data_IF_985278830749
#
_entry.id   IF_985278830749
#
_cell.length_a   1.000
_cell.length_b   1.000
_cell.length_c   1.000
_cell.angle_alpha   90.00
_cell.angle_beta   90.00
_cell.angle_gamma   90.00
#
_symmetry.space_group_name_H-M   'P 1'
#
loop_
_entity.id
_entity.type
_entity.pdbx_description
1 polymer ?
#
# COMPACT_ATOMS: atom_id res chain seq x y z
N UNK A 1 26.60 -1.40 -4.32
CA UNK A 1 24.60 -0.63 -4.66
C UNK A 1 23.84 -1.87 -5.12
N UNK A 2 22.80 -2.21 -4.24
CA UNK A 2 21.62 -2.91 -4.61
C UNK A 2 20.97 -2.18 -5.61
N UNK A 3 20.86 -3.43 -6.69
CA UNK A 3 20.20 -3.00 -8.21
C UNK A 3 18.77 -3.47 -7.44
N UNK A 4 18.26 -2.72 -7.85
CA UNK A 4 16.73 -2.79 -7.51
C UNK A 4 15.89 -3.26 -8.57
N UNK A 5 16.41 -3.09 -9.90
CA UNK A 5 15.51 -3.13 -10.71
C UNK A 5 15.61 -4.91 -11.64
N UNK A 6 16.08 -5.62 -11.28
CA UNK A 6 16.00 -6.98 -11.16
C UNK A 6 15.05 -7.51 -10.24
N UNK A 7 14.75 -7.29 -9.53
CA UNK A 7 13.69 -7.92 -8.72
C UNK A 7 12.40 -8.60 -9.32
N UNK A 8 12.24 -9.74 -8.73
CA UNK A 8 10.58 -9.90 -9.44
C UNK A 8 9.50 -9.20 -8.77
N UNK A 9 8.70 -9.18 -9.01
CA UNK A 9 6.94 -8.81 -8.61
C UNK A 9 6.74 -9.00 -7.28
N UNK A 10 7.37 -10.24 -6.94
CA UNK A 10 6.77 -10.63 -5.43
C UNK A 10 7.61 -10.10 -4.86
N UNK A 11 9.02 -9.78 -5.17
CA UNK A 11 10.36 -9.45 -4.46
C UNK A 11 9.71 -8.27 -3.98
N UNK A 12 9.21 -7.48 -4.92
CA UNK A 12 8.77 -5.90 -4.88
C UNK A 12 7.55 -6.17 -4.14
N UNK A 13 6.61 -6.74 -4.23
CA UNK A 13 4.94 -6.84 -3.66
C UNK A 13 5.85 -6.63 -1.56
N UNK A 14 6.53 -8.12 -1.49
CA UNK A 14 6.93 -8.77 -0.38
C UNK A 14 7.57 -6.84 0.44
N UNK A 15 8.57 -6.23 -0.45
CA UNK A 15 9.03 -4.98 -0.09
C UNK A 15 8.57 -4.28 0.73
N UNK A 16 7.68 -3.84 -0.30
CA UNK A 16 6.22 -3.14 0.12
C UNK A 16 5.77 -3.15 1.13
N UNK A 17 4.90 -4.56 1.39
CA UNK A 17 4.48 -5.02 2.46
C UNK A 17 5.07 -5.03 3.41
N UNK A 18 6.21 -4.61 3.65
CA UNK A 18 7.26 -5.05 4.98
C UNK A 18 7.26 -3.77 5.45
N UNK A 19 7.62 -2.85 4.27
CA UNK A 19 7.55 -1.12 4.59
C UNK A 19 6.77 -0.83 5.15
N UNK A 20 5.45 -0.99 4.55
CA UNK A 20 4.21 -0.62 5.14
C UNK A 20 3.66 -0.63 6.52
N UNK A 21 3.97 -2.16 6.74
CA UNK A 21 3.71 -2.83 8.49
C UNK A 21 4.29 -1.56 9.22
N UNK A 22 5.40 -0.90 8.58
CA UNK A 22 6.55 0.07 9.61
C UNK A 22 5.64 1.82 9.15
N UNK A 23 4.73 1.64 8.23
CA UNK A 23 4.22 3.11 8.41
C UNK A 23 3.69 3.73 9.30
N UNK A 24 3.26 2.92 10.40
CA UNK A 24 2.33 3.57 11.73
C UNK A 24 3.13 3.99 12.54
N UNK A 25 4.20 4.33 12.75
CA UNK A 25 4.89 4.45 14.01
C UNK A 25 4.89 6.38 14.02
N UNK A 26 4.77 6.69 15.32
CA UNK A 26 4.74 8.11 15.00
C UNK A 26 5.98 8.80 14.72
N UNK A 27 6.98 8.22 14.89
CA UNK A 27 8.50 8.13 14.55
C UNK A 27 9.09 8.09 13.69
N UNK A 28 7.97 6.71 13.20
CA UNK A 28 8.92 5.62 11.83
C UNK A 28 7.72 6.17 10.50
N UNK A 29 6.76 7.33 10.74
CA UNK A 29 5.91 6.73 9.36
C UNK A 29 6.94 7.54 8.35
N UNK A 30 6.37 8.71 8.58
CA UNK A 30 7.76 9.37 7.42
C UNK A 30 8.88 8.74 6.63
N UNK A 31 9.74 7.99 7.58
CA UNK A 31 10.94 7.40 7.29
C UNK A 31 10.42 6.26 6.52
N UNK A 32 9.21 5.35 6.88
CA UNK A 32 8.69 4.23 6.24
C UNK A 32 8.43 3.98 4.77
N UNK A 33 7.98 5.96 4.44
CA UNK A 33 7.09 5.84 3.39
C UNK A 33 7.79 6.37 2.63
N UNK A 34 8.88 7.01 3.08
CA UNK A 34 10.26 7.84 2.35
C UNK A 34 10.89 7.07 1.62
N UNK A 35 11.37 6.11 2.41
CA UNK A 35 11.87 4.33 1.94
C UNK A 35 11.17 3.52 1.51
N UNK A 36 9.78 3.19 1.26
CA UNK A 36 8.94 2.82 0.06
C UNK A 36 9.31 3.36 -0.91
N UNK A 37 8.82 4.44 -1.10
CA UNK A 37 8.82 4.83 -2.04
C UNK A 37 10.43 5.25 -3.18
N UNK A 38 11.16 5.31 -2.23
CA UNK A 38 12.25 5.38 -3.32
C UNK A 38 12.26 3.74 -3.21
N UNK A 39 12.43 2.52 -3.27
CA UNK A 39 12.17 1.32 -3.32
C UNK A 39 11.39 0.86 -4.48
N UNK A 40 10.03 0.87 -4.29
CA UNK A 40 8.94 0.09 -4.54
C UNK A 40 8.56 0.64 -5.59
N UNK A 41 8.10 2.55 -5.55
CA UNK A 41 7.00 3.13 -6.01
C UNK A 41 8.31 3.68 -7.18
N UNK A 42 7.35 3.81 -8.42
CA UNK A 42 7.85 4.88 -9.93
C UNK A 42 7.30 6.06 -9.51
N UNK A 43 8.25 7.48 -10.03
CA UNK A 43 8.62 8.57 -9.57
C UNK A 43 7.07 8.70 -10.15
N UNK A 44 6.49 7.78 -11.51
CA UNK A 44 4.96 8.12 -12.27
C UNK A 44 4.09 7.14 -11.98
N UNK A 45 4.23 6.93 -10.89
CA UNK A 45 3.36 5.70 -10.56
C UNK A 45 1.84 6.64 -10.54
N UNK A 46 0.69 5.74 -10.99
CA UNK A 46 -0.60 6.23 -10.84
C UNK A 46 -1.51 5.45 -10.34
N UNK A 47 -1.95 5.72 -8.88
CA UNK A 47 -3.15 5.26 -8.38
C UNK A 47 -4.14 5.41 -8.55
N UNK A 48 -5.45 4.30 -8.48
CA UNK A 48 -6.54 4.31 -8.67
C UNK A 48 -7.49 4.13 -7.19
N UNK A 49 -8.37 4.27 -6.98
CA UNK A 49 -9.23 4.21 -5.79
C UNK A 49 -10.50 4.59 -6.04
N UNK A 50 -11.68 3.82 -5.34
CA UNK A 50 -12.49 3.84 -5.48
C UNK A 50 -13.41 5.42 -4.98
N UNK A 51 -12.29 6.28 -4.63
CA UNK A 51 -12.76 7.40 -3.99
C UNK A 51 -11.94 8.89 -4.77
N UNK A 52 -11.22 8.47 -5.87
CA UNK A 52 -10.02 9.16 -6.78
C UNK A 52 -8.65 8.95 -7.40
N UNK A 53 -8.16 9.31 -7.92
CA UNK A 53 -7.06 8.93 -8.64
C UNK A 53 -5.78 9.87 -7.67
N UNK A 54 -4.22 8.98 -7.90
CA UNK A 54 -3.26 9.80 -7.32
C UNK A 54 -2.48 9.46 -8.03
N UNK A 55 -1.17 10.19 -8.47
CA UNK A 55 -0.23 10.69 -9.48
C UNK A 55 0.91 10.75 -8.45
N UNK A 56 2.19 9.97 -8.89
CA UNK A 56 3.76 9.99 -8.41
C UNK A 56 4.14 9.94 -6.75
N UNK A 57 4.96 10.33 -6.58
CA UNK A 57 5.18 10.51 -5.22
C UNK A 57 4.59 11.04 -3.82
N UNK A 58 4.32 12.04 -4.99
CA UNK A 58 3.71 13.08 -3.82
C UNK A 58 2.25 12.90 -3.80
N UNK A 59 1.33 12.32 -4.49
CA UNK A 59 -0.01 11.64 -4.70
C UNK A 59 0.12 10.25 -3.52
N UNK A 60 1.11 9.94 -4.16
CA UNK A 60 1.00 8.66 -2.75
C UNK A 60 1.30 9.26 -1.56
N UNK A 61 1.95 10.08 -1.22
CA UNK A 61 2.13 10.67 0.10
C UNK A 61 0.76 11.09 0.98
N UNK A 62 0.20 11.84 -0.14
CA UNK A 62 -1.37 12.55 0.21
C UNK A 62 -1.84 10.89 0.37
N UNK A 63 -2.50 9.93 -0.17
CA UNK A 63 -3.05 8.72 -0.10
C UNK A 63 -2.61 8.19 1.35
N UNK A 64 -1.19 8.15 1.36
CA UNK A 64 -0.52 7.70 3.14
C UNK A 64 -0.78 8.91 3.66
N UNK A 65 -1.67 9.88 3.68
CA UNK A 65 -2.09 10.73 4.73
C UNK A 65 -3.79 10.42 4.95
N UNK A 66 -4.27 9.92 4.04
CA UNK A 66 -5.64 9.96 3.67
C UNK A 66 -5.63 8.66 4.46
N UNK A 67 -5.20 7.56 4.24
CA UNK A 67 -5.36 6.26 5.06
C UNK A 67 -4.96 5.89 6.03
N UNK A 68 -3.97 6.80 7.08
CA UNK A 68 -3.32 7.44 8.80
C UNK A 68 -4.91 7.73 9.50
N UNK A 69 -5.78 8.83 7.97
CA UNK A 69 -6.90 9.34 8.97
C UNK A 69 -7.69 8.51 9.10
N UNK A 70 -8.02 7.48 8.57
CA UNK A 70 -9.13 6.73 8.40
C UNK A 70 -9.13 5.35 8.73
N UNK A 71 -7.76 5.12 8.94
CA UNK A 71 -7.46 3.55 9.92
C UNK A 71 -6.22 4.15 10.36
N UNK A 72 -6.68 4.12 11.44
CA UNK A 72 -5.45 5.11 12.45
C UNK A 72 -4.46 3.72 13.35
N UNK A 73 -4.97 2.43 13.53
CA UNK A 73 -4.53 1.22 13.72
C UNK A 73 -3.65 0.53 13.68
N UNK A 74 -2.29 1.18 13.13
CA UNK A 74 -1.40 0.26 12.19
C UNK A 74 -1.11 -0.87 12.46
N UNK A 75 -1.06 -1.55 13.02
CA UNK A 75 -1.03 -3.01 13.47
C UNK A 75 -2.42 -3.83 13.25
N UNK A 76 -3.62 -3.25 13.24
CA UNK A 76 -4.84 -3.63 13.16
C UNK A 76 -5.08 -4.32 11.53
N UNK A 77 -4.43 -3.96 10.57
CA UNK A 77 -4.07 -4.59 9.20
C UNK A 77 -3.86 -6.22 8.84
N UNK A 78 -4.65 -6.65 8.53
CA UNK A 78 -4.19 -8.10 8.30
C UNK A 78 -4.37 -8.43 6.73
N UNK A 79 -2.89 -8.83 6.27
CA UNK A 79 -3.01 -9.58 4.62
C UNK A 79 -3.71 -11.02 4.54
N UNK A 80 -4.81 -11.05 3.93
CA UNK A 80 -5.62 -12.09 4.13
C UNK A 80 -5.63 -13.52 2.67
N UNK A 81 -4.69 -12.78 1.57
CA UNK A 81 -4.10 -13.49 0.28
C UNK A 81 -3.62 -12.54 -0.23
N UNK A 82 -2.60 -12.96 -0.97
CA UNK A 82 -1.85 -12.82 -2.37
C UNK A 82 -1.75 -13.46 -3.18
N UNK A 83 -1.39 -12.97 -4.34
CA UNK A 83 -0.87 -13.70 -5.90
C UNK A 83 -0.33 -12.82 -6.61
N UNK A 84 0.57 -13.82 -7.59
CA UNK A 84 2.01 -12.57 -8.12
C UNK A 84 1.60 -13.56 -9.36
N UNK A 85 1.48 -12.79 -10.89
CA UNK A 85 1.97 -13.53 -11.88
C UNK A 85 2.77 -12.54 -12.60
N UNK A 86 3.71 -12.73 -13.49
CA UNK A 86 4.44 -11.98 -13.77
C UNK A 86 4.48 -10.88 -14.03
N UNK A 87 4.30 -9.67 -14.09
CA UNK A 87 4.41 -8.32 -13.60
C UNK A 87 3.00 -7.86 -12.71
N UNK A 88 1.98 -8.77 -12.84
CA UNK A 88 0.75 -8.27 -11.88
C UNK A 88 0.86 -9.28 -10.57
N UNK A 89 -0.11 -8.17 -9.22
CA UNK A 89 0.16 -8.71 -8.28
C UNK A 89 -1.24 -7.92 -7.89
N UNK A 90 -1.81 -9.12 -6.38
CA UNK A 90 -3.25 -8.86 -6.06
C UNK A 90 -3.15 -9.02 -4.90
N UNK A 91 -3.54 -8.24 -3.61
CA UNK A 91 -3.67 -8.37 -2.24
C UNK A 91 -4.92 -8.30 -2.19
N UNK A 92 -5.58 -9.16 -0.79
CA UNK A 92 -6.91 -8.97 -0.33
C UNK A 92 -6.10 -8.84 1.29
N UNK A 93 -7.29 -7.49 2.25
CA UNK A 93 -6.55 -7.04 3.40
C UNK A 93 -8.24 -7.29 3.93
N UNK A 94 -7.83 -6.93 5.44
CA UNK A 94 -8.97 -6.20 6.20
C UNK A 94 -8.15 -5.89 7.32
N UNK A 95 -9.29 -5.18 8.12
CA UNK A 95 -8.46 -3.51 9.18
C UNK A 95 -9.82 -4.16 9.67
N UNK A 96 -9.17 -3.77 11.23
CA UNK A 96 -10.61 -3.51 12.82
C UNK A 96 -9.77 -2.69 13.72
N UNK A 97 -10.16 -1.78 13.97
CA UNK A 97 -10.08 -1.30 15.47
C UNK A 97 -11.33 -0.76 16.23
N UNK A 98 -11.25 -0.27 17.03
CA UNK A 98 -12.30 -0.55 17.99
C UNK A 98 -13.55 0.48 17.38
N UNK A 99 -13.30 1.35 16.28
CA UNK A 99 -14.54 2.38 15.70
C UNK A 99 -14.73 2.04 14.42
N UNK A 100 -13.65 1.30 13.48
CA UNK A 100 -14.04 1.43 12.41
C UNK A 100 -13.59 -0.45 11.67
N UNK A 101 -13.95 -0.56 10.81
CA UNK A 101 -13.76 -1.99 10.03
C UNK A 101 -13.38 -1.73 8.99
N UNK A 102 -12.72 -2.74 7.91
CA UNK A 102 -12.72 -3.35 6.62
C UNK A 102 -12.73 -4.49 6.29
N UNK A 103 -14.12 -4.72 5.59
CA UNK A 103 -13.56 -6.62 5.02
C UNK A 103 -13.44 -6.66 3.48
N UNK A 104 -13.29 -5.82 2.79
CA UNK A 104 -13.40 -5.85 1.26
C UNK A 104 -11.91 -5.18 0.94
N UNK A 105 -11.16 -5.44 1.82
CA UNK A 105 -10.04 -4.28 0.89
C UNK A 105 -9.47 -5.24 -0.13
N UNK A 106 -8.66 -4.41 -1.16
CA UNK A 106 -8.02 -4.99 -2.48
C UNK A 106 -7.48 -4.33 -2.73
N UNK A 107 -6.04 -4.66 -3.51
CA UNK A 107 -5.26 -3.70 -3.99
C UNK A 107 -4.75 -4.72 -5.21
N UNK A 108 -4.35 -4.53 -6.30
CA UNK A 108 -3.83 -4.48 -7.25
C UNK A 108 -2.58 -3.67 -7.97
N UNK A 109 -1.62 -4.36 -8.37
CA UNK A 109 -0.50 -3.67 -8.84
C UNK A 109 0.33 -4.24 -10.52
N UNK A 110 0.51 -3.43 -10.74
CA UNK A 110 1.37 -3.91 -12.23
C UNK A 110 2.92 -3.28 -11.81
N UNK A 111 3.73 -4.37 -11.78
CA UNK A 111 5.46 -4.26 -11.59
C UNK A 111 5.87 -4.08 -12.74
N UNK A 112 7.19 -3.41 -12.59
CA UNK A 112 8.10 -3.31 -13.97
C UNK A 112 9.66 -2.68 -13.34
N UNK A 113 10.68 -3.39 -13.82
CA UNK A 113 11.50 -2.38 -13.51
C UNK A 113 12.40 -2.57 -12.39
N UNK A 114 11.75 -3.41 -11.57
CA UNK A 114 11.86 -3.47 -9.91
C UNK A 114 10.51 -2.43 -8.86
N UNK A 115 10.11 -1.88 -9.25
CA UNK A 115 8.81 -1.15 -9.26
C UNK A 115 7.30 -0.74 -9.89
N UNK A 116 6.68 -0.47 -8.56
CA UNK A 116 5.17 -0.60 -8.88
C UNK A 116 4.97 0.85 -9.67
N UNK A 117 4.46 0.71 -10.74
CA UNK A 117 4.23 1.48 -12.22
C UNK A 117 2.65 1.61 -11.71
N UNK A 118 1.77 1.12 -11.55
CA UNK A 118 0.23 1.30 -11.21
C UNK A 118 -0.29 0.22 -10.07
N UNK A 119 -1.05 0.95 -9.81
CA UNK A 119 -1.91 0.31 -8.51
C UNK A 119 -3.31 0.78 -8.63
N UNK A 120 -4.34 -0.24 -7.79
CA UNK A 120 -5.81 -0.22 -7.79
C UNK A 120 -5.98 -0.44 -6.21
N UNK A 121 -6.64 0.03 -5.52
CA UNK A 121 -6.68 0.36 -3.94
C UNK A 121 -8.47 0.55 -4.32
N UNK A 122 -9.07 -1.02 -3.44
CA UNK A 122 -10.45 -0.91 -3.26
C UNK A 122 -10.88 -1.31 -1.53
N UNK A 123 -11.59 -0.08 -0.76
CA UNK A 123 -11.47 -0.44 0.52
C UNK A 123 -13.38 0.57 1.29
N UNK A 124 -13.90 -0.10 1.92
CA UNK A 124 -14.86 0.61 2.35
C UNK A 124 -15.05 0.46 4.16
N UNK A 125 -14.69 1.70 4.59
CA UNK A 125 -14.65 1.90 5.78
C UNK A 125 -15.98 1.64 6.55
N UNK A 126 -16.39 0.67 7.29
CA UNK A 126 -17.51 0.83 8.11
C UNK A 126 -17.31 1.01 9.51
N UNK A 127 -18.75 1.58 9.90
CA UNK A 127 -18.32 2.72 11.24
C UNK A 127 -18.77 1.13 12.29
N UNK A 128 -18.66 1.36 13.47
CA UNK A 128 -18.99 -0.01 13.95
C UNK A 128 -19.63 0.81 15.25
N UNK A 129 -20.70 -0.06 15.27
CA UNK A 129 -22.01 0.51 16.48
C UNK A 129 -21.79 0.03 17.88
N UNK A 130 -21.92 0.88 18.52
CA UNK A 130 -21.80 0.23 19.89
C UNK A 130 -23.29 -0.05 20.36
#
# INVERSE_FOLDING_TARGET
MEDLSSRTAQEVLDDHLNLAENWGGKVGFERGLEEDLRRNSSEDIVILINRGTFHGHEGVRQLAQMLGEELLEHRSFEYTYNAVEGRMAFLEWAYEDEDVRVRDGADSYLIEGGKIIAQTIHYTVEQKQN
#
